data_IF_719942872619
#
_entry.id   IF_719942872619
#
_cell.length_a   1.000
_cell.length_b   1.000
_cell.length_c   1.000
_cell.angle_alpha   90.00
_cell.angle_beta   90.00
_cell.angle_gamma   90.00
#
_symmetry.space_group_name_H-M   'P 1'
#
loop_
_entity.id
_entity.type
_entity.pdbx_description
1 polymer ?
#
# COMPACT_ATOMS: atom_id res chain seq x y z
N UNK A 1 4.58 -9.06 -6.62
CA UNK A 1 5.58 -9.52 -5.16
C UNK A 1 6.10 -7.69 -5.78
N UNK A 2 6.30 -7.00 -4.37
CA UNK A 2 6.75 -5.74 -4.54
C UNK A 2 7.46 -4.86 -3.34
N UNK A 3 8.15 -4.05 -3.56
CA UNK A 3 8.79 -3.75 -2.32
C UNK A 3 9.37 -2.03 -2.85
N UNK A 4 8.24 -1.39 -2.54
CA UNK A 4 7.91 0.51 -2.86
C UNK A 4 8.14 1.17 -1.69
N UNK A 5 8.82 2.38 -2.32
CA UNK A 5 8.81 3.64 -1.80
C UNK A 5 7.66 4.36 -1.23
N UNK A 6 8.10 4.43 0.29
CA UNK A 6 6.69 5.25 0.11
C UNK A 6 7.38 7.07 0.65
N UNK A 7 6.94 7.92 0.01
CA UNK A 7 7.35 9.06 -0.30
C UNK A 7 5.70 10.38 0.58
N UNK A 8 6.15 11.36 0.94
CA UNK A 8 5.21 12.15 1.85
C UNK A 8 4.61 13.50 0.68
N UNK A 9 5.47 13.10 -0.45
CA UNK A 9 4.48 13.83 -1.68
C UNK A 9 4.39 13.25 -2.91
N UNK A 10 3.69 13.62 -4.16
CA UNK A 10 3.46 12.23 -5.50
C UNK A 10 4.82 12.49 -6.10
N UNK A 11 6.56 12.42 -5.43
CA UNK A 11 7.74 12.75 -6.47
C UNK A 11 7.98 11.61 -6.12
N UNK A 12 8.53 10.72 -6.93
CA UNK A 12 8.67 9.31 -6.82
C UNK A 12 10.25 9.60 -6.22
N UNK A 13 11.17 10.54 -6.58
CA UNK A 13 12.64 10.39 -5.85
C UNK A 13 12.42 11.45 -4.61
N UNK A 14 11.82 11.74 -4.14
CA UNK A 14 11.46 12.17 -2.74
C UNK A 14 11.76 11.10 -1.54
N UNK A 15 12.76 11.78 -0.56
CA UNK A 15 13.60 11.03 0.53
C UNK A 15 12.13 9.73 0.57
N UNK A 16 12.13 8.21 1.15
CA UNK A 16 11.33 7.57 1.05
C UNK A 16 11.15 7.90 3.03
N UNK A 17 10.15 7.68 3.65
CA UNK A 17 9.73 7.43 4.90
C UNK A 17 9.39 6.36 5.35
N UNK A 18 9.60 5.15 4.18
CA UNK A 18 9.35 3.83 4.77
C UNK A 18 9.29 2.70 3.50
N UNK A 19 8.66 1.47 3.43
CA UNK A 19 8.85 0.79 2.25
C UNK A 19 6.87 0.41 2.17
N UNK A 20 7.07 -0.10 1.19
CA UNK A 20 5.38 -0.76 0.90
C UNK A 20 6.00 -2.21 0.48
N UNK A 21 6.04 -3.48 1.38
CA UNK A 21 6.45 -4.78 1.08
C UNK A 21 5.33 -5.45 1.20
N UNK A 22 5.30 -6.40 -0.62
CA UNK A 22 4.11 -7.08 -0.28
C UNK A 22 3.91 -7.80 -1.67
N UNK A 23 2.79 -7.93 -2.12
CA UNK A 23 2.03 -8.94 -2.74
C UNK A 23 0.59 -8.54 -2.77
N UNK A 24 0.59 -7.95 -4.61
CA UNK A 24 -1.13 -8.32 -5.27
C UNK A 24 -1.24 -9.38 -6.17
N UNK A 25 -2.38 -10.11 -6.15
CA UNK A 25 -2.88 -11.03 -6.77
C UNK A 25 -4.08 -10.10 -8.09
N UNK A 26 -4.23 -10.12 -9.43
CA UNK A 26 -5.73 -10.12 -9.83
C UNK A 26 -6.56 -11.19 -10.05
N UNK A 27 -7.78 -10.81 -9.71
CA UNK A 27 -8.31 -12.20 -8.89
C UNK A 27 -9.33 -12.24 -9.96
N UNK A 28 -10.09 -11.10 -10.85
CA UNK A 28 -11.07 -11.58 -11.80
C UNK A 28 -10.31 -11.91 -13.26
N UNK A 29 -11.30 -12.11 -14.02
CA UNK A 29 -11.18 -12.49 -15.75
C UNK A 29 -11.16 -11.15 -16.48
N UNK A 30 -12.17 -10.24 -16.33
CA UNK A 30 -12.68 -9.41 -17.25
C UNK A 30 -12.29 -8.43 -16.70
N UNK A 31 -12.66 -8.08 -15.10
CA UNK A 31 -11.93 -6.62 -15.12
C UNK A 31 -11.00 -6.62 -14.08
N UNK A 32 -10.18 -5.30 -14.17
CA UNK A 32 -9.03 -4.74 -13.27
C UNK A 32 -9.32 -4.72 -12.31
N UNK A 33 -8.89 -6.56 -11.32
CA UNK A 33 -10.00 -6.09 -9.55
C UNK A 33 -8.53 -6.82 -9.00
N UNK A 34 -7.92 -7.04 -7.66
CA UNK A 34 -6.73 -7.25 -7.61
C UNK A 34 -6.90 -7.32 -5.57
N UNK A 35 -6.29 -7.93 -5.06
CA UNK A 35 -6.25 -8.39 -4.20
C UNK A 35 -5.15 -7.64 -3.40
N UNK A 36 -4.79 -7.66 -2.63
CA UNK A 36 -3.81 -6.48 -1.55
C UNK A 36 -3.62 -7.39 -0.50
N UNK A 37 -1.79 -7.96 -0.33
CA UNK A 37 -1.46 -8.23 0.72
C UNK A 37 -0.19 -7.25 1.16
N UNK A 38 0.47 -6.11 2.17
CA UNK A 38 0.93 -5.77 2.36
C UNK A 38 1.42 -4.96 3.91
N UNK A 39 2.59 -4.65 3.59
CA UNK A 39 3.36 -4.11 5.49
C UNK A 39 3.92 -2.87 4.71
N UNK A 40 3.87 -1.62 5.29
CA UNK A 40 4.34 -0.69 5.36
C UNK A 40 5.37 -0.83 6.48
N UNK A 41 6.27 -0.60 5.76
CA UNK A 41 7.68 -0.74 7.01
C UNK A 41 8.40 0.78 7.59
N UNK A 42 7.90 1.27 8.13
CA UNK A 42 8.25 2.22 8.56
C UNK A 42 9.70 2.79 9.14
N UNK A 43 10.79 3.42 9.11
CA UNK A 43 11.94 3.44 9.56
C UNK A 43 12.62 4.87 9.24
N UNK A 44 11.78 6.16 9.72
CA UNK A 44 12.23 7.61 9.86
C UNK A 44 12.44 7.96 11.38
N UNK A 45 12.94 9.36 11.31
CA UNK A 45 12.62 9.85 12.51
C UNK A 45 11.62 10.15 13.25
N UNK A 46 10.61 9.74 12.99
CA UNK A 46 8.86 10.13 13.71
C UNK A 46 8.37 9.19 13.91
N UNK A 47 8.90 8.19 13.09
CA UNK A 47 7.79 7.01 13.03
C UNK A 47 8.72 5.33 12.73
N UNK A 48 9.00 4.22 13.67
CA UNK A 48 9.56 3.52 13.53
C UNK A 48 8.68 2.18 14.37
N UNK A 49 7.89 1.29 12.86
CA UNK A 49 7.12 0.44 13.21
C UNK A 49 7.08 -0.11 12.02
N UNK A 50 5.59 -1.01 11.54
CA UNK A 50 5.05 -1.70 10.74
C UNK A 50 3.65 -1.58 10.94
N UNK A 51 3.16 -1.29 9.49
CA UNK A 51 1.56 -1.21 9.78
C UNK A 51 0.80 -2.27 8.67
N UNK A 52 0.04 -3.30 8.87
CA UNK A 52 -0.17 -4.53 7.90
C UNK A 52 -1.39 -4.30 7.40
N UNK A 53 -1.88 -4.07 5.96
CA UNK A 53 -2.65 -4.17 5.15
C UNK A 53 -3.37 -5.51 4.45
N UNK A 54 -4.43 -5.39 4.19
CA UNK A 54 -4.91 -7.17 3.47
C UNK A 54 -6.31 -6.77 3.06
N UNK A 55 -6.71 -6.83 1.76
CA UNK A 55 -8.11 -6.62 1.52
C UNK A 55 -8.19 -6.85 -0.13
N UNK A 56 -9.64 -6.83 -0.61
CA UNK A 56 -9.41 -6.56 -2.21
C UNK A 56 -9.49 -4.69 -2.42
N UNK A 57 -9.14 -4.72 -4.11
CA UNK A 57 -8.57 -3.80 -4.64
C UNK A 57 -9.04 -3.20 -5.33
N UNK A 58 -10.52 -2.81 -5.55
CA UNK A 58 -11.15 -2.81 -7.44
C UNK A 58 -10.21 -1.58 -7.77
N UNK A 59 -9.39 -1.55 -8.70
CA UNK A 59 -8.41 -0.47 -8.92
C UNK A 59 -9.21 0.45 -9.37
N UNK A 60 -10.38 -0.10 -10.52
CA UNK A 60 -10.79 1.34 -11.59
C UNK A 60 -11.77 2.15 -10.72
N UNK A 61 -12.17 1.76 -9.37
CA UNK A 61 -12.88 2.27 -8.30
C UNK A 61 -12.05 4.08 -8.13
N UNK A 62 -12.06 5.10 -7.96
CA UNK A 62 -11.74 5.96 -7.40
C UNK A 62 -10.99 6.47 -6.34
N UNK A 63 -11.59 5.67 -4.91
CA UNK A 63 -11.10 5.67 -3.71
C UNK A 63 -11.79 4.06 -3.69
N UNK A 64 -11.08 3.66 -2.33
CA UNK A 64 -11.22 2.32 -1.83
C UNK A 64 -10.44 2.12 -0.28
N UNK A 65 -11.21 1.42 0.62
CA UNK A 65 -10.76 0.90 1.79
C UNK A 65 -10.13 -0.15 1.65
N UNK A 66 -9.34 -0.44 2.42
CA UNK A 66 -8.69 -1.39 2.48
C UNK A 66 -8.44 -1.68 4.14
N UNK A 67 -8.53 -2.95 4.85
CA UNK A 67 -8.26 -3.10 6.39
C UNK A 67 -6.45 -3.38 7.05
N UNK A 68 -6.31 -2.36 8.30
CA UNK A 68 -5.76 -2.44 8.86
C UNK A 68 -5.76 -3.59 9.57
N UNK A 69 -4.58 -4.62 9.61
CA UNK A 69 -5.36 -5.67 10.19
C UNK A 69 -4.47 -5.82 11.64
N UNK A 70 -2.99 -4.80 11.64
CA UNK A 70 -2.44 -5.34 13.39
C UNK A 70 -1.16 -4.28 12.35
N UNK A 71 -0.53 -3.85 13.59
CA UNK A 71 0.76 -3.39 13.60
C UNK A 71 1.95 -3.80 14.81
N UNK A 72 3.16 -3.16 14.60
CA UNK A 72 4.28 -3.13 15.33
C UNK A 72 4.97 -2.03 15.72
N UNK A 73 6.29 -2.17 16.80
CA UNK A 73 6.60 -1.05 17.28
C UNK A 73 5.55 0.02 17.20
N UNK A 74 5.91 1.48 16.99
CA UNK A 74 4.74 2.81 17.08
C UNK A 74 3.21 2.38 16.64
N UNK A 75 3.44 1.37 16.13
CA UNK A 75 1.54 0.96 15.75
C UNK A 75 1.54 -0.41 16.64
N UNK A 76 1.92 -0.86 17.83
CA UNK A 76 1.12 -2.23 18.38
C UNK A 76 -0.06 -1.69 18.76
N UNK A 77 -0.63 -3.37 18.73
CA UNK A 77 -2.37 -3.17 18.09
C UNK A 77 -3.10 -1.96 17.89
N UNK A 78 -2.38 -1.30 17.15
CA UNK A 78 -3.30 -0.44 16.10
C UNK A 78 -4.09 -1.45 15.15
N UNK A 79 -5.41 -0.82 14.88
CA UNK A 79 -6.15 -1.35 14.13
C UNK A 79 -6.96 -0.31 13.42
N UNK A 80 -7.79 -0.31 12.20
CA UNK A 80 -8.15 0.43 11.19
C UNK A 80 -8.51 0.75 9.68
N UNK A 81 -8.77 1.28 8.80
CA UNK A 81 -8.82 1.78 7.76
C UNK A 81 -7.97 2.54 7.33
N UNK A 82 -7.59 1.98 6.04
CA UNK A 82 -6.37 2.98 4.53
C UNK A 82 -7.73 3.24 3.59
N UNK A 83 -7.29 4.32 3.12
CA UNK A 83 -8.21 4.63 1.68
C UNK A 83 -7.08 5.13 0.74
N UNK A 84 -7.20 3.96 -0.29
CA UNK A 84 -6.12 3.95 -1.22
C UNK A 84 -6.93 5.02 -2.71
N UNK A 85 -6.41 5.89 -3.37
CA UNK A 85 -6.55 6.50 -4.84
C UNK A 85 -5.54 6.55 -5.02
N UNK A 86 -5.29 6.33 -6.68
CA UNK A 86 -4.99 6.02 -7.64
C UNK A 86 -4.77 7.19 -8.53
N UNK A 87 -3.59 7.79 -8.51
CA UNK A 87 -3.07 9.28 -8.81
C UNK A 87 -2.82 8.76 -10.32
N UNK A 88 -1.99 7.99 -10.65
CA UNK A 88 -1.90 7.73 -12.20
C UNK A 88 -1.39 6.19 -12.41
N UNK A 89 -2.02 6.23 -13.85
CA UNK A 89 -1.92 4.67 -14.13
C UNK A 89 -1.23 4.46 -15.41
N UNK A 90 -0.01 4.50 -15.33
CA UNK A 90 0.94 4.32 -17.09
C UNK A 90 0.43 2.69 -17.19
N UNK A 91 0.13 2.45 -18.68
CA UNK A 91 -0.44 0.89 -18.74
C UNK A 91 0.21 -0.48 -18.27
N UNK A 92 0.65 -1.09 -19.28
CA UNK A 92 1.70 -1.79 -19.44
C UNK A 92 2.82 -1.51 -19.11
N UNK A 93 3.98 -0.91 -18.57
CA UNK A 93 4.74 0.00 -18.27
C UNK A 93 5.73 -1.57 -17.12
N UNK A 94 6.85 -2.02 -17.85
CA UNK A 94 7.77 -3.20 -17.48
C UNK A 94 8.37 -2.75 -16.01
N UNK A 95 8.22 -3.62 -15.19
CA UNK A 95 8.68 -3.29 -14.01
C UNK A 95 10.76 -2.81 -13.99
#
# INVERSE_FOLDING_TARGET
>A
VFDDPITLDNNLHSKPVGRAQGLYIYDTKNTFTSWLGFTFVLNSTDHQGTINFSGADPIMVKSRDISIVGGTGDFFMHRGIATIMTDSFEGDVYF
#
